data_IF_901676326947
#
_entry.id   IF_901676326947
#
_cell.length_a   1.000
_cell.length_b   1.000
_cell.length_c   1.000
_cell.angle_alpha   90.00
_cell.angle_beta   90.00
_cell.angle_gamma   90.00
#
_symmetry.space_group_name_H-M   'P 1'
#
loop_
_entity.id
_entity.type
_entity.pdbx_description
1 polymer ?
#
# COMPACT_ATOMS: atom_id res chain seq x y z
N UNK A 1 4.62 6.28 -2.68
CA UNK A 1 4.48 7.34 -2.44
C UNK A 1 2.89 8.35 -2.76
N UNK A 2 1.93 8.85 -2.22
CA UNK A 2 1.20 9.90 -2.89
C UNK A 2 -0.31 8.72 -2.87
N UNK A 3 -0.08 7.30 -3.29
CA UNK A 3 -1.32 6.66 -2.82
C UNK A 3 -1.60 6.55 -1.10
N UNK A 4 -0.78 5.84 -0.57
CA UNK A 4 -1.27 5.89 0.88
C UNK A 4 -2.01 6.73 2.03
N UNK A 5 -1.72 8.00 1.32
CA UNK A 5 -2.62 9.38 2.39
C UNK A 5 -4.32 9.13 2.32
N UNK A 6 -4.36 9.02 0.99
CA UNK A 6 -5.94 8.77 0.63
C UNK A 6 -6.63 7.89 1.39
N UNK A 7 -6.17 6.48 2.33
CA UNK A 7 -6.44 5.45 3.19
C UNK A 7 -6.68 5.73 4.26
N UNK A 8 -5.31 6.63 4.38
CA UNK A 8 -5.08 7.28 5.94
C UNK A 8 -6.28 8.66 6.64
N UNK A 9 -6.62 9.38 5.16
CA UNK A 9 -7.45 10.76 5.56
C UNK A 9 -8.91 9.78 5.70
N UNK A 10 -9.34 9.06 5.26
CA UNK A 10 -10.66 8.00 5.61
C UNK A 10 -10.72 7.27 7.62
N UNK A 11 -9.61 7.17 7.46
CA UNK A 11 -9.46 6.24 8.73
C UNK A 11 -10.17 6.68 10.00
N UNK A 12 -10.86 6.38 11.12
CA UNK A 12 -11.61 6.72 12.37
C UNK A 12 -10.89 6.38 13.50
N UNK A 13 -10.19 7.43 13.81
CA UNK A 13 -9.13 7.48 14.77
C UNK A 13 -9.93 8.87 15.65
N UNK A 14 -9.11 8.45 17.24
CA UNK A 14 -8.94 9.66 18.19
C UNK A 14 -8.10 10.58 17.73
N UNK A 15 -7.36 9.96 17.37
CA UNK A 15 -6.13 11.08 17.04
C UNK A 15 -5.33 10.51 16.05
N UNK A 16 -5.00 11.54 14.58
CA UNK A 16 -4.49 11.59 13.40
C UNK A 16 -2.96 10.82 13.45
N UNK A 17 -2.17 11.04 14.90
CA UNK A 17 -0.43 10.77 15.11
C UNK A 17 -0.48 9.05 15.66
N UNK A 18 -2.38 8.65 15.80
CA UNK A 18 -2.53 7.07 15.98
C UNK A 18 -2.28 6.19 14.70
N UNK A 19 -3.01 7.05 13.75
CA UNK A 19 -3.00 6.36 12.09
C UNK A 19 -1.62 7.00 11.53
N UNK A 20 -0.54 7.69 11.89
CA UNK A 20 0.71 7.49 11.37
C UNK A 20 1.45 6.76 12.02
N UNK A 21 1.42 5.77 13.38
CA UNK A 21 2.27 4.66 13.94
C UNK A 21 1.36 3.80 13.08
N UNK A 22 0.05 3.77 13.24
CA UNK A 22 -0.36 2.36 11.78
C UNK A 22 0.38 2.07 11.05
N UNK A 23 0.43 3.59 10.06
CA UNK A 23 1.03 3.03 8.71
C UNK A 23 2.72 3.07 8.84
N UNK A 24 3.42 3.36 9.84
CA UNK A 24 5.15 2.96 10.02
C UNK A 24 4.74 1.67 9.82
N UNK A 25 3.90 1.19 10.86
CA UNK A 25 4.17 -0.37 11.35
C UNK A 25 3.32 -1.03 10.13
N UNK A 26 2.59 -0.81 9.69
CA UNK A 26 2.09 -1.28 7.90
C UNK A 26 3.87 -1.19 7.45
N UNK A 27 4.66 -0.27 6.87
CA UNK A 27 5.73 -0.37 6.52
C UNK A 27 6.52 -1.40 6.21
N UNK A 28 7.21 -1.82 7.88
CA UNK A 28 7.48 -2.79 8.54
C UNK A 28 7.28 -3.96 8.45
N UNK A 29 5.93 -4.43 8.62
CA UNK A 29 5.17 -5.67 8.21
C UNK A 29 5.58 -5.83 6.40
N UNK A 30 5.59 -5.14 5.66
CA UNK A 30 5.56 -5.01 4.04
C UNK A 30 7.06 -5.12 3.68
N UNK A 31 8.05 -4.73 4.71
CA UNK A 31 9.14 -4.83 4.22
C UNK A 31 9.92 -6.48 4.50
N UNK A 32 9.44 -6.78 6.01
CA UNK A 32 9.42 -8.07 6.55
C UNK A 32 9.32 -8.92 5.28
N UNK A 33 7.60 -9.04 4.30
CA UNK A 33 7.35 -10.10 4.12
C UNK A 33 8.37 -10.09 2.35
N UNK A 34 8.86 -8.76 1.81
CA UNK A 34 9.69 -8.83 0.89
C UNK A 34 11.18 -9.14 1.04
N UNK A 35 11.45 -8.82 2.10
CA UNK A 35 12.65 -9.71 2.14
C UNK A 35 12.89 -11.03 2.14
N UNK A 36 11.90 -11.68 2.76
CA UNK A 36 11.82 -13.62 2.67
C UNK A 36 11.40 -13.45 1.44
N UNK A 37 10.85 -12.87 0.89
CA UNK A 37 10.61 -13.65 -1.17
C UNK A 37 12.18 -13.21 -1.76
N UNK A 38 12.45 -12.54 -1.17
CA UNK A 38 14.30 -11.75 -1.92
C UNK A 38 15.04 -13.14 -1.37
N UNK A 39 14.71 -13.76 -0.09
CA UNK A 39 15.59 -14.73 0.63
C UNK A 39 15.18 -15.84 0.18
N UNK A 40 14.04 -16.30 -0.23
CA UNK A 40 13.90 -17.62 -0.89
C UNK A 40 14.03 -17.69 -2.04
N UNK A 41 14.40 -16.87 -2.93
CA UNK A 41 14.68 -16.45 -4.49
C UNK A 41 16.10 -16.87 -4.44
N UNK A 42 16.66 -15.93 -3.48
CA UNK A 42 18.24 -16.44 -3.13
C UNK A 42 18.59 -17.96 -2.85
N UNK A 43 18.14 -18.50 -1.88
CA UNK A 43 18.43 -19.55 -1.59
C UNK A 43 18.15 -20.73 -2.96
N UNK A 44 17.25 -20.58 -3.16
CA UNK A 44 16.47 -21.78 -3.74
C UNK A 44 17.58 -21.47 -5.56
N UNK A 45 18.42 -20.63 -5.41
CA UNK A 45 19.22 -20.42 -6.95
C UNK A 45 18.31 -20.10 -8.10
N UNK A 46 17.36 -19.83 -8.33
CA UNK A 46 16.49 -19.39 -9.44
C UNK A 46 16.54 -18.52 -10.09
N UNK A 47 17.57 -17.70 -9.76
CA UNK A 47 18.17 -16.04 -10.43
C UNK A 47 18.56 -16.09 -11.68
N UNK A 48 17.86 -16.68 -12.89
CA UNK A 48 18.63 -16.29 -14.00
C UNK A 48 18.56 -15.27 -14.91
N UNK A 49 18.07 -13.96 -14.07
CA UNK A 49 17.86 -12.51 -14.84
C UNK A 49 16.99 -12.42 -16.01
N UNK A 50 16.67 -13.25 -16.56
CA UNK A 50 15.64 -13.52 -17.68
C UNK A 50 14.05 -13.90 -16.90
N UNK A 51 14.05 -13.96 -15.88
CA UNK A 51 12.65 -14.34 -15.45
C UNK A 51 12.15 -12.83 -14.74
N UNK A 52 11.16 -11.77 -14.27
CA UNK A 52 11.23 -11.34 -13.72
C UNK A 52 9.38 -11.17 -13.07
N UNK A 53 9.75 -10.41 -11.85
CA UNK A 53 8.42 -10.52 -11.15
C UNK A 53 7.94 -11.99 -10.69
N UNK A 54 6.61 -11.93 -10.71
CA UNK A 54 6.01 -13.31 -10.04
C UNK A 54 6.43 -14.58 -10.83
N UNK A 55 6.94 -14.52 -11.80
CA UNK A 55 7.38 -15.97 -12.18
C UNK A 55 8.92 -16.43 -12.01
N UNK A 56 9.87 -15.41 -11.40
CA UNK A 56 10.48 -15.82 -10.93
C UNK A 56 10.12 -16.28 -8.89
N UNK A 57 9.51 -15.48 -8.81
CA UNK A 57 8.66 -15.86 -7.15
C UNK A 57 8.80 -17.26 -7.26
N UNK A 58 7.34 -17.96 -8.58
CA UNK A 58 6.92 -19.37 -8.80
C UNK A 58 8.13 -20.14 -9.01
N UNK A 59 9.37 -19.87 -10.19
CA UNK A 59 9.95 -20.86 -9.84
C UNK A 59 10.56 -21.48 -8.70
N UNK A 60 10.81 -19.88 -7.67
CA UNK A 60 11.42 -20.54 -6.52
C UNK A 60 10.40 -21.13 -5.82
N UNK A 61 9.67 -20.90 -5.81
CA UNK A 61 9.03 -22.21 -5.01
C UNK A 61 8.27 -22.96 -5.35
N UNK A 62 8.54 -23.54 -6.77
CA UNK A 62 8.84 -24.80 -7.17
C UNK A 62 9.82 -25.49 -7.10
N UNK A 63 11.14 -24.94 -6.63
CA UNK A 63 11.93 -25.59 -6.23
C UNK A 63 11.90 -26.24 -4.99
N UNK A 64 11.48 -25.17 -4.50
CA UNK A 64 11.28 -25.51 -2.84
C UNK A 64 10.10 -26.71 -2.41
N UNK A 65 9.09 -26.53 -2.80
CA UNK A 65 7.74 -27.08 -2.40
C UNK A 65 7.09 -28.04 -3.73
N UNK A 66 7.59 -27.96 -4.57
CA UNK A 66 6.97 -28.45 -5.84
C UNK A 66 5.52 -27.75 -6.70
N UNK A 67 5.18 -28.64 -6.89
CA UNK A 67 3.64 -28.52 -7.88
C UNK A 67 2.87 -27.81 -6.65
N UNK A 68 3.03 -27.99 -5.41
CA UNK A 68 2.22 -27.21 -4.45
C UNK A 68 2.47 -25.97 -4.21
N UNK A 69 4.11 -25.58 -4.20
CA UNK A 69 4.41 -24.15 -4.21
C UNK A 69 3.94 -23.35 -5.56
N UNK A 70 3.80 -24.17 -6.74
CA UNK A 70 3.11 -23.24 -7.91
C UNK A 70 1.93 -22.70 -7.54
N UNK A 71 0.80 -23.55 -7.08
CA UNK A 71 -0.53 -23.61 -6.68
C UNK A 71 -0.51 -22.34 -5.50
N UNK A 72 -0.07 -22.76 -4.66
CA UNK A 72 0.47 -21.66 -3.83
C UNK A 72 0.41 -20.38 -3.97
N UNK A 73 1.50 -20.41 -4.74
CA UNK A 73 1.39 -18.55 -4.87
C UNK A 73 0.15 -18.35 -5.97
N UNK A 74 0.12 -19.18 -7.03
CA UNK A 74 -0.91 -18.63 -7.80
C UNK A 74 -2.18 -17.91 -7.07
N UNK A 75 -2.75 -18.91 -5.96
CA UNK A 75 -4.17 -18.64 -5.15
C UNK A 75 -3.33 -17.05 -3.92
N UNK A 76 -2.17 -17.18 -3.61
CA UNK A 76 -2.17 -15.85 -3.05
C UNK A 76 -1.96 -14.50 -3.91
N UNK A 77 -1.46 -15.36 -4.92
CA UNK A 77 -1.49 -13.84 -6.30
C UNK A 77 -3.03 -13.35 -6.39
N UNK A 78 -3.73 -14.63 -6.89
CA UNK A 78 -5.56 -14.21 -6.67
C UNK A 78 -5.56 -12.94 -5.69
N UNK A 79 -5.64 -13.39 -4.60
CA UNK A 79 -6.06 -12.62 -3.20
C UNK A 79 -5.08 -11.17 -3.37
N UNK A 80 -3.83 -11.34 -3.41
CA UNK A 80 -3.67 -10.18 -3.76
C UNK A 80 -3.62 -9.17 -5.09
N UNK A 81 -3.96 -9.24 -5.92
CA UNK A 81 -4.63 -8.18 -7.27
C UNK A 81 -5.58 -8.06 -6.67
N UNK A 82 -7.26 -9.01 -6.55
CA UNK A 82 -8.72 -8.55 -6.19
C UNK A 82 -8.24 -7.49 -4.85
N UNK A 83 -7.01 -7.83 -3.87
CA UNK A 83 -7.52 -6.83 -3.03
C UNK A 83 -6.67 -5.60 -3.45
N UNK A 84 -5.23 -5.47 -4.30
CA UNK A 84 -5.20 -4.27 -4.53
C UNK A 84 -5.81 -3.82 -5.56
N UNK A 85 -6.67 -4.40 -6.52
CA UNK A 85 -7.21 -3.80 -7.96
C UNK A 85 -8.94 -2.71 -6.40
N UNK A 86 -9.26 -3.66 -5.86
CA UNK A 86 -10.38 -2.77 -4.68
C UNK A 86 -9.57 -1.56 -3.79
N UNK A 87 -8.41 -2.01 -3.23
CA UNK A 87 -7.50 -0.81 -2.83
C UNK A 87 -7.32 0.67 -3.50
N UNK A 88 -6.61 0.44 -5.05
CA UNK A 88 -6.61 1.17 -6.15
C UNK A 88 -7.75 2.33 -6.27
N UNK A 89 -9.16 1.37 -6.60
CA UNK A 89 -10.26 2.12 -7.19
C UNK A 89 -10.84 2.68 -6.30
N UNK A 90 -10.70 2.23 -4.77
CA UNK A 90 -11.47 2.88 -3.54
C UNK A 90 -10.53 4.58 -3.67
N UNK A 91 -9.28 4.17 -3.77
CA UNK A 91 -8.32 5.72 -3.78
C UNK A 91 -8.77 6.70 -4.68
N UNK A 92 -8.88 6.09 -5.81
CA UNK A 92 -9.32 6.92 -6.88
C UNK A 92 -10.57 7.24 -6.74
N UNK A 93 -11.46 6.74 -6.58
CA UNK A 93 -12.99 6.66 -6.10
C UNK A 93 -12.85 8.41 -5.09
N UNK A 94 -12.05 7.88 -4.10
CA UNK A 94 -12.13 8.95 -3.20
C UNK A 94 -11.82 10.68 -4.16
N UNK A 95 -10.54 10.51 -4.91
CA UNK A 95 -10.39 11.74 -5.79
C UNK A 95 -11.43 12.02 -6.47
N UNK A 96 -12.09 11.16 -7.48
CA UNK A 96 -12.91 11.55 -8.36
C UNK A 96 -14.12 11.96 -7.38
N UNK A 97 -14.72 11.74 -6.31
CA UNK A 97 -15.44 12.42 -5.39
C UNK A 97 -15.41 13.06 -5.00
N UNK A 98 -13.72 14.30 -4.54
CA UNK A 98 -13.35 15.17 -4.50
C UNK A 98 -13.41 16.10 -5.63
N UNK A 99 -12.80 15.92 -6.44
CA UNK A 99 -12.75 16.42 -7.67
C UNK A 99 -14.46 16.70 -8.65
N UNK A 100 -14.92 16.29 -8.50
CA UNK A 100 -15.82 15.49 -9.76
C UNK A 100 -17.15 15.73 -8.92
N UNK A 101 -17.47 15.46 -7.72
CA UNK A 101 -18.62 15.05 -7.18
C UNK A 101 -19.23 13.53 -7.59
N UNK A 102 -20.44 13.30 -6.52
CA UNK A 102 -21.13 12.52 -6.81
C UNK A 102 -21.36 11.80 -8.20
N UNK A 103 -21.72 12.51 -9.35
CA UNK A 103 -22.35 12.19 -10.10
C UNK A 103 -21.31 11.75 -11.18
N UNK A 104 -19.98 12.14 -10.70
CA UNK A 104 -19.24 11.63 -11.90
C UNK A 104 -18.60 9.84 -11.36
N UNK A 105 -18.74 9.46 -10.58
CA UNK A 105 -18.57 8.27 -10.04
C UNK A 105 -19.45 7.30 -10.86
N UNK A 106 -20.19 7.27 -11.19
CA UNK A 106 -20.83 6.25 -12.69
C UNK A 106 -19.95 5.94 -13.50
N UNK A 107 -19.94 7.12 -14.32
CA UNK A 107 -18.90 7.14 -15.35
C UNK A 107 -17.14 6.30 -15.01
N UNK A 108 -17.12 7.35 -13.70
CA UNK A 108 -15.62 6.79 -13.39
C UNK A 108 -15.37 5.03 -13.08
N UNK A 109 -16.71 4.45 -12.67
CA UNK A 109 -16.99 2.93 -12.87
C UNK A 109 -16.77 2.49 -13.73
N UNK A 110 -17.45 2.60 -15.01
CA UNK A 110 -17.29 2.08 -16.05
C UNK A 110 -15.88 2.12 -16.92
N UNK A 111 -15.07 3.00 -16.72
CA UNK A 111 -13.91 3.21 -17.03
C UNK A 111 -12.72 2.52 -16.73
N UNK A 112 -13.00 2.37 -15.07
CA UNK A 112 -11.96 1.41 -14.58
C UNK A 112 -12.48 0.12 -14.43
N UNK A 113 -13.61 -0.40 -15.06
CA UNK A 113 -13.90 -1.79 -15.35
C UNK A 113 -13.52 -1.87 -17.06
N UNK A 114 -13.37 -1.21 -17.26
CA UNK A 114 -13.09 -1.39 -19.16
C UNK A 114 -11.23 -1.34 -19.33
N UNK A 115 -10.95 -0.40 -18.13
CA UNK A 115 -9.42 -0.33 -18.47
C UNK A 115 -8.78 -1.71 -17.51
N UNK A 116 -9.41 -2.47 -16.87
CA UNK A 116 -9.25 -3.61 -16.24
C UNK A 116 -9.07 -4.94 -17.15
N UNK A 117 -10.44 -4.78 -18.11
CA UNK A 117 -10.28 -6.04 -19.16
C UNK A 117 -8.89 -5.16 -20.43
N UNK A 118 -8.98 -4.37 -20.52
CA UNK A 118 -7.67 -4.18 -21.57
C UNK A 118 -6.30 -4.09 -20.83
N UNK A 119 -6.16 -3.83 -19.88
CA UNK A 119 -5.17 -4.27 -18.73
C UNK A 119 -4.63 -5.58 -18.85
N UNK A 120 -5.42 -6.41 -18.68
CA UNK A 120 -5.53 -8.12 -18.90
C UNK A 120 -5.27 -8.33 -19.99
N UNK A 121 -4.93 -8.02 -21.28
CA UNK A 121 -4.42 -8.19 -22.80
C UNK A 121 -3.09 -7.16 -22.91
N UNK A 122 -2.88 -6.53 -22.25
CA UNK A 122 -1.53 -5.96 -22.26
C UNK A 122 -0.60 -6.86 -21.99
N UNK A 123 0.94 -6.47 -22.54
CA UNK A 123 2.05 -7.07 -22.22
C UNK A 123 2.49 -6.65 -21.19
N UNK A 124 3.03 -7.48 -20.42
CA UNK A 124 3.60 -7.47 -18.86
C UNK A 124 4.25 -6.05 -18.70
N UNK A 125 5.56 -5.96 -19.49
CA UNK A 125 6.51 -4.89 -19.38
C UNK A 125 5.81 -3.81 -19.61
N UNK A 126 4.82 -3.45 -20.81
CA UNK A 126 4.23 -2.29 -20.74
C UNK A 126 3.65 -1.69 -19.60
N UNK A 127 2.92 -2.54 -19.00
CA UNK A 127 1.99 -2.51 -17.73
C UNK A 127 2.94 -1.88 -16.60
N UNK A 128 4.17 -2.80 -16.48
CA UNK A 128 4.75 -2.10 -15.13
C UNK A 128 5.87 -0.54 -15.64
N UNK A 129 6.19 -0.15 -16.96
CA UNK A 129 6.29 0.89 -17.34
C UNK A 129 5.82 1.87 -17.28
N UNK A 130 4.21 1.89 -17.28
CA UNK A 130 3.22 2.65 -17.28
C UNK A 130 2.97 2.84 -15.60
N UNK A 131 2.98 1.73 -14.94
CA UNK A 131 3.06 2.30 -13.53
C UNK A 131 4.31 2.82 -13.19
N UNK A 132 5.39 2.76 -13.07
CA UNK A 132 6.27 3.16 -12.76
C UNK A 132 6.17 4.52 -13.48
N UNK A 133 5.95 4.96 -14.03
CA UNK A 133 5.57 6.36 -14.86
C UNK A 133 4.60 7.29 -13.95
N UNK A 134 3.52 7.19 -13.91
CA UNK A 134 2.88 7.24 -12.98
C UNK A 134 2.72 7.26 -11.72
N UNK A 135 3.60 6.35 -11.17
CA UNK A 135 4.15 6.36 -9.63
C UNK A 135 5.01 7.11 -9.15
N UNK A 136 5.92 7.33 -10.43
CA UNK A 136 7.14 8.88 -10.43
C UNK A 136 6.44 9.83 -10.58
N UNK A 137 5.36 10.18 -11.41
CA UNK A 137 4.54 11.31 -11.60
C UNK A 137 3.90 11.47 -9.85
N UNK A 138 3.67 11.01 -9.09
CA UNK A 138 2.41 11.10 -8.14
C UNK A 138 3.55 11.23 -7.14
N UNK A 139 5.06 10.86 -7.08
CA UNK A 139 6.09 11.46 -6.06
C UNK A 139 5.90 12.99 -6.12
N UNK A 140 6.10 13.81 -6.71
CA UNK A 140 6.45 14.91 -7.24
C UNK A 140 5.42 16.02 -6.41
N UNK A 141 4.22 15.88 -6.32
CA UNK A 141 2.85 16.75 -5.51
C UNK A 141 3.01 16.15 -4.16
N UNK A 142 3.65 14.96 -3.85
CA UNK A 142 3.50 14.51 -2.72
C UNK A 142 4.54 15.18 -1.91
N UNK A 143 5.86 15.32 -2.50
CA UNK A 143 7.05 15.58 -1.89
C UNK A 143 6.84 17.39 -1.27
N UNK A 144 6.09 17.84 -2.25
CA UNK A 144 5.82 19.38 -2.26
C UNK A 144 5.27 19.69 -1.08
N UNK A 145 3.42 18.92 -1.13
CA UNK A 145 2.66 18.52 0.03
C UNK A 145 3.89 18.03 1.40
N UNK A 146 4.66 16.76 1.48
CA UNK A 146 4.84 17.21 2.71
C UNK A 146 5.77 17.72 3.38
N UNK A 147 6.78 18.28 2.34
CA UNK A 147 7.57 19.97 2.83
C UNK A 147 6.89 20.67 3.23
N UNK A 148 5.47 20.89 2.48
CA UNK A 148 4.73 22.41 3.53
C UNK A 148 3.91 22.05 4.48
N UNK A 149 4.15 21.20 4.83
CA UNK A 149 3.11 20.86 6.13
C UNK A 149 3.94 20.11 7.43
N UNK A 150 5.40 19.72 6.74
CA UNK A 150 6.15 19.41 7.75
C UNK A 150 5.67 19.96 9.48
N UNK A 151 5.56 21.41 9.50
CA UNK A 151 5.40 21.79 10.54
C UNK A 151 4.06 21.61 11.66
N UNK A 152 2.78 21.00 10.45
CA UNK A 152 1.56 20.88 11.08
C UNK A 152 1.90 19.32 11.72
N UNK A 153 2.61 18.73 10.73
CA UNK A 153 3.10 17.38 11.57
C UNK A 153 3.49 17.19 12.86
N UNK A 154 4.60 18.20 13.02
CA UNK A 154 5.34 18.12 13.84
C UNK A 154 4.44 18.67 15.61
N UNK A 155 3.81 19.83 15.14
CA UNK A 155 2.66 20.22 16.31
C UNK A 155 1.32 19.52 16.40
N UNK A 156 1.30 18.17 15.32
CA UNK A 156 0.38 17.05 15.97
C UNK A 156 0.86 16.02 16.58
N UNK A 157 2.04 15.75 16.69
CA UNK A 157 2.90 14.62 17.11
C UNK A 157 3.05 15.61 18.62
N UNK A 158 3.51 16.76 19.14
CA UNK A 158 3.15 17.61 20.01
C UNK A 158 2.45 17.41 20.85
N UNK A 159 0.92 17.90 20.19
CA UNK A 159 -0.34 17.51 20.95
C UNK A 159 -0.46 16.21 21.75
N UNK A 160 0.01 15.00 20.38
CA UNK A 160 -0.66 13.47 20.99
C UNK A 160 0.36 13.26 22.07
N UNK A 161 1.79 13.51 22.43
CA UNK A 161 3.04 13.38 23.43
C UNK A 161 2.13 14.05 24.25
N UNK A 162 1.85 15.15 24.54
CA UNK A 162 1.14 16.07 25.76
C UNK A 162 -0.21 15.31 26.19
N UNK A 163 -0.83 14.59 25.43
CA UNK A 163 -2.17 13.57 25.47
C UNK A 163 -1.87 12.48 26.24
N UNK A 164 -0.94 12.11 25.73
CA UNK A 164 -0.36 10.18 26.47
C UNK A 164 0.23 10.47 27.30
N UNK A 165 1.37 11.77 28.00
CA UNK A 165 1.27 11.76 29.41
C UNK A 165 0.53 12.22 30.20
N UNK A 166 -0.17 12.85 29.58
CA UNK A 166 -1.80 12.93 30.41
C UNK A 166 -2.60 11.96 30.76
N UNK A 167 -2.47 11.11 30.05
CA UNK A 167 -3.65 9.59 30.24
C UNK A 167 -2.63 8.54 31.03
N UNK A 168 -1.28 8.58 30.97
CA UNK A 168 -0.29 8.09 32.02
C UNK A 168 -0.87 8.57 33.36
N UNK A 169 -0.62 9.51 33.53
CA UNK A 169 -0.51 9.77 34.85
C UNK A 169 -1.88 9.87 35.75
N UNK A 170 -2.90 10.08 34.70
CA UNK A 170 -4.33 9.88 35.50
C UNK A 170 -4.74 8.29 35.64
N UNK A 171 -3.97 7.53 34.77
CA UNK A 171 -4.11 5.88 35.02
C UNK A 171 -2.99 5.46 36.18
N UNK A 172 -2.05 6.13 36.56
CA UNK A 172 -1.16 5.88 37.90
C UNK A 172 -1.78 6.57 39.02
N UNK A 173 -2.38 7.19 38.85
CA UNK A 173 -2.94 7.80 39.96
C UNK A 173 -4.44 6.74 40.21
N UNK A 174 -5.20 6.20 39.71
CA UNK A 174 -6.25 5.74 39.47
C UNK A 174 -5.87 4.29 40.77
N UNK A 175 -4.41 3.41 39.79
CA UNK A 175 -3.57 2.57 40.31
C UNK A 175 -3.23 2.30 41.99
N UNK A 176 -3.14 3.99 42.41
CA UNK A 176 -2.47 4.38 43.75
C UNK A 176 -3.57 4.73 44.85
N UNK A 177 -4.79 4.52 44.25
CA UNK A 177 -6.00 5.07 45.22
C UNK A 177 -7.12 3.44 45.52
#
# INVERSE_FOLDING_TARGET
MGSTPHAHAVAKVEHPAEQGLVAIFGVFATLIVVTFTGIVILVTGVLDFQSTGIALTQKAYNVGLGSFGVSFVAICLFFFAYSTIIGWYFFAEQNVRFLFSEKALLPYRVIVCAFIIVGATLKVDLVWALADLFNGLMVIPNLIALIALHKVVGNCLDDFEAKLAKYEKTQQNISHS
#
